data_IF_156476696232
#
_entry.id   IF_156476696232
#
_cell.length_a   1.000
_cell.length_b   1.000
_cell.length_c   1.000
_cell.angle_alpha   90.00
_cell.angle_beta   90.00
_cell.angle_gamma   90.00
#
_symmetry.space_group_name_H-M   'P 1'
#
loop_
_entity.id
_entity.type
_entity.pdbx_description
1 polymer ?
#
# COMPACT_ATOMS: atom_id res chain seq x y z
N UNK A 1 8.10 11.23 4.50
CA UNK A 1 7.21 11.07 3.68
C UNK A 1 6.34 10.44 3.97
N UNK A 2 4.95 10.52 3.63
CA UNK A 2 3.77 9.89 4.36
C UNK A 2 2.79 9.00 2.68
N UNK A 3 2.86 8.33 2.55
CA UNK A 3 2.26 7.23 1.35
C UNK A 3 1.64 6.44 1.78
N UNK A 4 0.57 5.95 0.60
CA UNK A 4 -0.24 4.69 0.79
C UNK A 4 0.16 3.83 -0.43
N UNK A 5 0.69 2.22 0.28
CA UNK A 5 0.71 1.16 -1.08
C UNK A 5 -0.43 0.25 -1.02
N UNK A 6 -0.63 -0.30 -2.15
CA UNK A 6 -1.63 -0.97 -2.25
C UNK A 6 -1.32 -2.67 -1.97
N UNK A 7 -1.99 -3.41 -2.61
CA UNK A 7 -1.48 -5.12 -2.20
C UNK A 7 -0.38 -5.53 -3.00
N UNK A 8 0.27 -4.80 -4.00
CA UNK A 8 1.73 -5.49 -4.06
C UNK A 8 2.75 -5.70 -3.29
N UNK A 9 2.52 -5.22 -1.74
CA UNK A 9 3.84 -5.02 -0.51
C UNK A 9 3.40 -6.42 0.17
N UNK A 10 2.46 -6.76 0.47
CA UNK A 10 1.97 -8.37 0.91
C UNK A 10 2.52 -9.47 -0.33
N UNK A 11 1.99 -9.00 -1.24
CA UNK A 11 2.13 -10.29 -2.08
C UNK A 11 3.60 -10.38 -2.55
N UNK A 12 4.52 -9.23 -2.42
CA UNK A 12 5.75 -9.75 -2.82
C UNK A 12 6.56 -10.45 -1.80
N UNK A 13 5.99 -10.84 -0.92
CA UNK A 13 6.33 -11.47 0.56
C UNK A 13 5.79 -13.25 0.38
N UNK A 14 5.15 -13.01 -1.06
CA UNK A 14 4.68 -14.65 -0.86
C UNK A 14 6.12 -15.39 -1.48
N UNK A 15 6.18 -16.97 -1.15
CA UNK A 15 7.22 -17.48 -1.97
C UNK A 15 7.02 -17.67 -3.38
N UNK A 16 6.75 -17.96 -3.95
CA UNK A 16 6.35 -17.73 -5.79
C UNK A 16 6.31 -16.15 -6.26
N UNK A 17 6.54 -15.18 -5.51
CA UNK A 17 6.86 -14.30 -6.02
C UNK A 17 8.42 -14.18 -6.57
N UNK A 18 8.01 -13.63 -7.91
CA UNK A 18 9.53 -12.93 -8.72
C UNK A 18 10.38 -12.62 -8.56
N UNK A 19 11.80 -13.25 -8.79
CA UNK A 19 12.85 -12.13 -8.09
C UNK A 19 12.52 -10.54 -8.25
N UNK A 20 11.94 -10.46 -9.73
CA UNK A 20 12.02 -8.79 -9.68
C UNK A 20 10.84 -8.17 -8.56
N UNK A 21 10.21 -8.84 -8.18
CA UNK A 21 8.86 -8.74 -7.28
C UNK A 21 10.21 -8.34 -6.03
N UNK A 22 10.39 -9.58 -5.35
CA UNK A 22 11.52 -9.98 -4.25
C UNK A 22 12.59 -8.28 -4.01
N UNK A 23 13.66 -8.19 -5.47
CA UNK A 23 14.11 -6.89 -5.54
C UNK A 23 13.53 -5.67 -5.50
N UNK A 24 12.42 -5.36 -5.78
CA UNK A 24 11.57 -3.99 -5.30
C UNK A 24 11.14 -4.30 -4.01
N UNK A 25 10.58 -5.20 -3.67
CA UNK A 25 9.95 -5.09 -1.99
C UNK A 25 11.45 -5.03 -1.11
N UNK A 26 12.23 -5.53 -1.72
CA UNK A 26 13.92 -5.37 -0.36
C UNK A 26 14.01 -3.65 -0.73
N UNK A 27 14.14 -3.34 -2.04
CA UNK A 27 14.74 -1.89 -2.06
C UNK A 27 13.85 -1.07 -1.19
N UNK A 28 12.57 -0.74 -1.36
CA UNK A 28 11.56 -0.40 -0.86
C UNK A 28 11.80 -0.20 0.51
N UNK A 29 12.02 -1.52 0.92
CA UNK A 29 11.66 -1.43 2.33
C UNK A 29 13.31 -1.03 2.89
N UNK A 30 14.51 -1.39 2.64
CA UNK A 30 15.67 -0.28 2.86
C UNK A 30 15.35 1.07 2.80
N UNK A 31 15.04 1.73 1.91
CA UNK A 31 15.09 2.88 1.97
C UNK A 31 13.70 3.86 2.54
N UNK A 32 12.89 2.85 2.85
CA UNK A 32 11.29 3.18 3.67
C UNK A 32 11.95 3.33 4.99
N UNK A 33 12.84 2.41 5.48
CA UNK A 33 13.41 2.51 6.83
C UNK A 33 14.73 3.53 7.11
N UNK A 34 15.26 3.90 5.80
CA UNK A 34 16.76 4.82 6.26
C UNK A 34 15.85 6.01 5.88
N UNK A 35 14.75 6.39 5.50
CA UNK A 35 13.96 7.79 5.30
C UNK A 35 12.88 7.87 5.94
N UNK A 36 12.47 7.22 7.54
CA UNK A 36 11.85 7.09 8.59
C UNK A 36 10.31 7.89 7.36
N UNK A 37 10.31 6.91 6.62
CA UNK A 37 8.70 7.38 5.96
C UNK A 37 7.90 6.95 6.87
N UNK A 38 6.52 7.20 6.37
CA UNK A 38 5.27 6.02 7.17
C UNK A 38 4.46 6.05 6.08
N UNK A 39 3.93 4.82 6.29
CA UNK A 39 2.20 4.26 5.63
C UNK A 39 1.48 4.37 6.08
N UNK A 40 -0.06 4.86 5.31
CA UNK A 40 -1.28 4.93 5.91
C UNK A 40 -1.99 3.57 5.34
N UNK A 41 -2.47 3.14 6.37
CA UNK A 41 -3.55 2.04 5.88
C UNK A 41 -4.80 1.86 6.40
N UNK A 42 -5.69 1.90 5.42
CA UNK A 42 -7.37 1.70 6.06
C UNK A 42 -7.86 0.46 6.66
N UNK A 43 -8.55 0.19 8.30
CA UNK A 43 -9.06 -0.78 8.52
C UNK A 43 -10.58 -0.59 8.15
N UNK A 44 -11.26 -1.45 7.84
CA UNK A 44 -10.47 -2.88 7.19
C UNK A 44 -10.19 -2.59 5.75
N UNK A 45 -9.13 -3.27 5.23
CA UNK A 45 -8.78 -3.36 4.01
C UNK A 45 -8.13 -4.66 3.08
N UNK A 46 -8.49 -4.80 2.03
CA UNK A 46 -7.46 -5.78 1.04
C UNK A 46 -6.13 -5.96 1.84
N UNK A 47 -5.20 -4.98 1.78
CA UNK A 47 -3.88 -4.95 2.38
C UNK A 47 -4.02 -5.72 3.48
N UNK A 48 -4.79 -5.29 4.18
CA UNK A 48 -4.57 -6.10 6.00
C UNK A 48 -5.36 -6.94 5.95
N UNK A 49 -6.00 -7.57 5.35
CA UNK A 49 -6.59 -8.77 4.70
C UNK A 49 -5.46 -9.95 4.23
N UNK A 50 -4.76 -9.78 3.24
CA UNK A 50 -3.77 -10.46 2.54
C UNK A 50 -2.57 -10.28 3.67
N UNK A 51 -1.88 -9.29 4.26
CA UNK A 51 -0.67 -9.32 5.20
C UNK A 51 -1.28 -10.81 6.43
N UNK A 52 -2.19 -10.50 7.22
CA UNK A 52 -2.64 -11.18 7.98
C UNK A 52 -2.95 -12.68 7.74
N UNK A 53 -3.12 -12.43 6.42
CA UNK A 53 -3.25 -14.33 5.89
C UNK A 53 -2.49 -14.97 5.63
N UNK A 54 -1.21 -13.89 4.81
CA UNK A 54 -0.35 -14.30 4.32
C UNK A 54 1.06 -14.94 5.31
N UNK A 55 0.67 -14.04 6.62
CA UNK A 55 1.18 -14.28 8.24
C UNK A 55 0.91 -15.50 8.74
N UNK A 56 -0.30 -16.27 8.47
CA UNK A 56 -0.73 -17.26 8.83
C UNK A 56 -0.51 -18.77 7.84
N UNK A 57 -0.42 -18.26 6.18
CA UNK A 57 -0.59 -19.37 5.38
C UNK A 57 0.81 -19.42 5.39
N UNK A 58 1.63 -18.87 5.15
CA UNK A 58 3.09 -19.41 4.91
C UNK A 58 4.26 -20.22 5.79
N UNK A 59 3.43 -20.16 7.26
CA UNK A 59 4.26 -20.90 8.34
C UNK A 59 5.08 -21.92 8.13
N UNK A 60 5.12 -22.95 7.23
CA UNK A 60 5.77 -23.73 7.01
C UNK A 60 6.56 -23.42 5.82
N UNK A 61 7.28 -21.97 5.47
CA UNK A 61 7.86 -21.14 4.89
C UNK A 61 9.24 -20.24 5.31
N UNK A 62 9.72 -20.62 5.80
CA UNK A 62 10.17 -19.79 7.33
C UNK A 62 11.01 -18.74 7.30
N UNK A 63 11.14 -18.57 5.70
CA UNK A 63 11.76 -16.92 5.28
C UNK A 63 11.02 -16.18 5.41
N UNK A 64 10.07 -16.82 4.47
CA UNK A 64 8.81 -15.88 4.45
C UNK A 64 8.13 -15.47 5.56
N UNK A 65 7.77 -16.34 6.12
CA UNK A 65 7.11 -16.01 7.63
C UNK A 65 8.01 -15.02 8.48
N UNK A 66 8.79 -15.41 8.82
CA UNK A 66 9.97 -14.64 9.62
C UNK A 66 10.31 -13.11 9.07
N UNK A 67 10.17 -12.80 7.50
CA UNK A 67 9.97 -11.88 7.06
C UNK A 67 8.33 -11.07 7.52
N UNK A 68 7.73 -11.34 6.61
CA UNK A 68 5.84 -10.77 7.16
C UNK A 68 5.87 -10.41 8.51
N UNK A 69 6.56 -11.53 9.25
CA UNK A 69 6.19 -11.18 10.62
C UNK A 69 7.28 -9.94 11.45
N UNK A 70 8.32 -9.67 10.51
CA UNK A 70 8.88 -8.52 11.24
C UNK A 70 8.55 -7.63 10.76
N UNK A 71 7.82 -7.77 9.07
CA UNK A 71 7.34 -6.10 8.19
C UNK A 71 5.93 -6.15 9.78
N UNK A 72 5.10 -6.42 10.11
CA UNK A 72 4.02 -6.50 10.97
C UNK A 72 4.52 -6.04 12.14
N UNK A 73 5.80 -6.55 13.06
CA UNK A 73 5.73 -6.03 13.94
C UNK A 73 6.96 -4.73 13.97
N UNK A 74 7.76 -4.53 13.20
CA UNK A 74 8.38 -3.40 13.21
C UNK A 74 7.88 -2.03 12.48
N UNK A 75 7.19 -2.63 11.24
CA UNK A 75 6.22 -1.27 10.66
C UNK A 75 5.23 -0.98 11.00
N UNK A 76 4.18 -2.18 10.80
CA UNK A 76 2.31 -2.00 11.57
C UNK A 76 2.34 -1.91 12.53
N UNK A 77 3.38 -2.32 13.41
CA UNK A 77 3.17 -1.82 14.58
C UNK A 77 3.61 -0.93 15.45
N UNK A 78 4.61 -0.17 14.58
CA UNK A 78 5.43 1.15 14.87
C UNK A 78 4.40 2.31 14.63
N UNK A 79 3.85 3.14 15.69
CA UNK A 79 3.31 4.28 15.20
C UNK A 79 4.14 5.11 14.72
N UNK A 80 5.06 5.30 14.50
CA UNK A 80 5.76 6.12 13.82
C UNK A 80 5.79 6.05 12.23
N UNK A 81 6.10 4.40 12.12
CA UNK A 81 6.17 3.87 10.54
C UNK A 81 4.69 3.63 10.34
N UNK A 82 3.83 3.41 10.90
CA UNK A 82 2.52 3.63 10.24
C UNK A 82 1.09 3.84 11.01
N UNK A 83 0.03 4.10 9.98
CA UNK A 83 -1.26 4.85 10.59
C UNK A 83 -2.41 3.88 10.68
N UNK A 84 -2.90 3.23 11.10
CA UNK A 84 -3.90 2.53 11.15
C UNK A 84 -5.50 3.96 10.87
N UNK A 85 -5.87 3.71 9.84
CA UNK A 85 -7.36 4.80 9.73
C UNK A 85 -9.11 3.59 9.95
N UNK A 86 -9.57 4.21 10.63
CA UNK A 86 -10.57 3.58 10.75
C UNK A 86 -11.88 4.32 10.03
N UNK A 87 -13.04 3.89 10.13
CA UNK A 87 -14.55 4.85 9.57
C UNK A 87 -14.33 6.29 9.53
N UNK A 88 -14.06 6.83 10.76
CA UNK A 88 -14.62 8.20 10.84
C UNK A 88 -13.49 9.25 11.15
N UNK A 89 -12.63 8.78 10.21
CA UNK A 89 -11.04 9.39 9.82
C UNK A 89 -10.88 10.06 8.80
N UNK A 90 -11.31 9.83 7.50
CA UNK A 90 -11.34 9.79 6.40
C UNK A 90 -12.62 10.71 5.71
N UNK A 91 -12.19 11.62 4.28
CA UNK A 91 -13.00 12.25 3.71
C UNK A 91 -12.62 11.95 2.12
N UNK A 92 -13.57 11.13 1.39
CA UNK A 92 -13.23 11.44 0.07
C UNK A 92 -14.45 12.27 -0.49
N UNK A 93 -14.08 12.76 -1.38
CA UNK A 93 -14.98 14.16 -2.81
C UNK A 93 -15.21 13.44 -3.71
N UNK A 94 -16.77 13.57 -3.54
CA UNK A 94 -17.42 12.92 -4.85
C UNK A 94 -17.01 13.09 -6.21
N UNK A 95 -15.91 13.53 -6.36
CA UNK A 95 -15.38 13.34 -8.04
C UNK A 95 -14.28 12.20 -7.72
N UNK A 96 -13.74 12.07 -6.60
CA UNK A 96 -12.88 10.79 -6.85
C UNK A 96 -14.38 9.47 -6.26
N UNK A 97 -15.22 9.65 -6.02
CA UNK A 97 -15.97 8.64 -5.83
C UNK A 97 -16.46 8.03 -6.82
N UNK A 98 -16.97 9.14 -7.78
CA UNK A 98 -17.32 8.97 -9.41
C UNK A 98 -16.53 8.63 -10.30
N UNK A 99 -15.35 8.97 -9.86
CA UNK A 99 -13.90 8.30 -10.81
C UNK A 99 -13.63 7.12 -10.30
N UNK A 100 -13.64 6.32 -9.19
CA UNK A 100 -13.61 4.98 -8.35
C UNK A 100 -14.36 4.30 -8.97
N UNK A 101 -16.31 4.95 -9.31
CA UNK A 101 -17.24 3.91 -9.68
C UNK A 101 -17.25 3.96 -11.29
N UNK A 102 -16.65 4.91 -12.18
CA UNK A 102 -16.55 4.52 -13.48
C UNK A 102 -15.87 3.68 -13.98
N UNK A 103 -14.54 3.64 -13.24
CA UNK A 103 -13.20 2.68 -13.63
C UNK A 103 -13.64 1.24 -12.92
N UNK A 104 -14.98 1.02 -12.62
CA UNK A 104 -15.27 -0.79 -11.68
C UNK A 104 -14.24 -0.93 -10.51
N UNK A 105 -13.47 -0.12 -10.22
CA UNK A 105 -12.26 -0.37 -9.18
C UNK A 105 -13.15 0.33 -7.51
N UNK A 106 -14.47 1.12 -7.63
CA UNK A 106 -14.61 1.74 -6.26
C UNK A 106 -14.72 0.50 -4.74
N UNK A 107 -15.38 -1.23 -4.98
CA UNK A 107 -15.38 -1.77 -4.39
C UNK A 107 -13.84 -2.29 -3.56
N UNK A 108 -12.68 -2.37 -5.05
CA UNK A 108 -11.57 -2.90 -4.48
C UNK A 108 -10.59 -1.86 -3.96
N UNK A 109 -10.69 -0.49 -4.36
CA UNK A 109 -9.46 0.28 -4.06
C UNK A 109 -9.79 1.37 -3.71
N UNK A 110 -11.23 1.85 -3.01
CA UNK A 110 -11.44 2.70 -2.35
C UNK A 110 -10.46 2.85 -1.28
N UNK A 111 -10.11 1.95 -0.46
CA UNK A 111 -9.86 1.86 0.69
C UNK A 111 -8.03 2.65 0.29
N UNK A 112 -7.71 2.76 -0.67
CA UNK A 112 -6.49 3.17 -0.77
C UNK A 112 -6.83 4.54 -0.91
N UNK A 113 -7.46 5.35 -1.14
CA UNK A 113 -8.10 6.94 -1.38
C UNK A 113 -8.42 7.17 0.19
N UNK A 114 -9.12 6.46 0.56
CA UNK A 114 -9.68 6.63 1.79
C UNK A 114 -8.23 6.91 2.66
N UNK A 115 -7.74 6.37 3.04
CA UNK A 115 -6.08 6.45 3.50
C UNK A 115 -5.10 7.50 2.85
N UNK A 116 -4.91 7.43 1.90
CA UNK A 116 -4.57 8.79 1.31
C UNK A 116 -5.18 10.18 1.29
N UNK A 117 -6.57 10.32 1.62
CA UNK A 117 -7.25 11.45 2.41
C UNK A 117 -6.73 12.09 3.35
N UNK A 118 -5.62 11.47 4.33
CA UNK A 118 -5.50 11.86 5.63
C UNK A 118 -4.03 12.05 5.60
N UNK A 119 -3.00 11.48 4.61
CA UNK A 119 -1.99 11.85 4.52
C UNK A 119 -1.85 13.28 3.93
N UNK A 120 -0.84 14.36 4.06
CA UNK A 120 -0.13 15.27 3.74
C UNK A 120 0.28 15.51 2.14
N UNK A 121 0.77 14.17 1.37
CA UNK A 121 1.29 14.21 0.68
C UNK A 121 0.24 13.59 -0.68
N UNK A 122 -0.56 12.98 -0.08
CA UNK A 122 -2.06 12.27 -1.02
C UNK A 122 -1.42 10.93 -2.30
N UNK A 123 -0.16 10.60 -1.57
CA UNK A 123 0.25 9.48 -2.41
C UNK A 123 0.02 8.27 -2.39
N UNK A 124 0.13 7.70 -3.51
CA UNK A 124 -0.44 6.51 -3.43
C UNK A 124 0.49 6.18 -4.25
N UNK A 125 1.12 4.55 -4.42
CA UNK A 125 1.75 3.54 -4.57
C UNK A 125 1.24 2.28 -5.45
N UNK A 126 0.93 2.25 -6.50
CA UNK A 126 0.71 0.82 -6.96
C UNK A 126 1.31 0.45 -7.92
N UNK A 127 0.98 -1.19 -8.36
CA UNK A 127 1.97 -1.71 -9.06
C UNK A 127 -0.11 -1.81 -10.36
N UNK A 128 -0.86 -1.39 -10.36
CA UNK A 128 -2.06 -1.01 -11.10
C UNK A 128 -2.11 -0.19 -11.98
N UNK A 129 -1.87 -0.34 -13.67
CA UNK A 129 -1.27 0.49 -14.54
C UNK A 129 -2.76 1.50 -15.17
N UNK A 130 -3.76 0.39 -14.90
CA UNK A 130 -5.38 0.50 -14.86
C UNK A 130 -5.93 1.79 -14.08
N UNK A 131 -5.61 1.44 -12.83
CA UNK A 131 -5.77 2.60 -11.63
C UNK A 131 -5.33 3.76 -11.76
N UNK A 132 -3.73 3.69 -12.42
CA UNK A 132 -2.93 5.24 -12.45
C UNK A 132 -3.64 5.98 -13.90
N UNK A 133 -4.03 5.28 -14.67
CA UNK A 133 -3.92 5.96 -16.19
C UNK A 133 -5.69 6.69 -15.83
N UNK A 134 -6.41 5.62 -14.83
CA UNK A 134 -8.34 6.18 -14.62
C UNK A 134 -7.41 7.73 -13.50
N UNK A 135 -6.98 7.63 -12.62
CA UNK A 135 -7.30 8.67 -11.81
C UNK A 135 -5.85 9.93 -12.26
N UNK A 136 -5.50 9.67 -13.79
CA UNK A 136 -4.99 10.64 -14.10
C UNK A 136 -5.64 11.95 -14.11
N UNK A 137 -5.02 13.03 -13.74
CA UNK A 137 -5.94 14.66 -13.67
C UNK A 137 -7.15 14.92 -12.47
N UNK A 138 -7.14 13.69 -11.61
CA UNK A 138 -8.01 14.04 -10.53
C UNK A 138 -7.85 14.92 -9.58
N UNK A 139 -6.78 16.09 -9.89
CA UNK A 139 -6.36 17.15 -8.99
C UNK A 139 -5.99 17.01 -7.36
N UNK A 140 -6.33 15.89 -7.18
CA UNK A 140 -5.99 15.65 -5.51
C UNK A 140 -5.59 14.32 -5.36
N UNK A 141 -5.30 13.48 -5.75
CA UNK A 141 -3.96 12.31 -5.52
C UNK A 141 -2.89 12.26 -6.47
N UNK A 142 -1.91 12.23 -5.66
CA UNK A 142 -0.99 11.84 -6.61
C UNK A 142 -0.75 9.98 -7.17
N UNK A 143 -1.07 9.58 -7.87
CA UNK A 143 -1.01 7.97 -8.09
C UNK A 143 -0.08 7.50 -8.77
N UNK A 144 1.38 6.84 -8.09
CA UNK A 144 2.57 6.46 -8.90
C UNK A 144 2.50 4.67 -8.97
N UNK A 145 3.19 4.68 -10.12
CA UNK A 145 3.73 3.39 -10.16
C UNK A 145 4.83 2.73 -9.43
N UNK A 146 4.88 1.98 -8.68
CA UNK A 146 6.08 1.41 -7.96
C UNK A 146 7.17 1.69 -8.61
N UNK A 147 7.48 1.19 -9.92
CA UNK A 147 8.72 1.09 -10.58
C UNK A 147 9.40 2.84 -10.65
N UNK A 148 7.85 3.90 -11.06
CA UNK A 148 8.42 5.30 -11.20
C UNK A 148 9.00 5.63 -9.75
N UNK A 149 7.80 5.71 -8.52
CA UNK A 149 8.39 5.55 -7.61
C UNK A 149 9.72 5.31 -6.77
N UNK A 150 10.23 3.78 -7.39
CA UNK A 150 11.44 3.33 -7.14
C UNK A 150 12.38 4.04 -7.26
N UNK A 151 12.65 4.44 -8.96
CA UNK A 151 13.51 5.26 -9.41
C UNK A 151 14.08 6.61 -9.01
N UNK A 152 13.29 7.03 -7.87
CA UNK A 152 13.26 8.73 -7.41
C UNK A 152 13.71 8.13 -5.87
N UNK A 153 13.13 7.39 -5.69
CA UNK A 153 12.85 7.12 -4.55
C UNK A 153 14.71 6.68 -3.31
#
# INVERSE_FOLDING_TARGET
MEFVVNEWLPEYFRPDATNDEKEKLEKFLIKFLEKNDKIFVRRPSEFLRKLLRFANDYQNYPNVYSNIHKFITVIVFDSKRCSIIDDDEYDLSEIIINKLNESGNYNSDTYLFEAASVTETKLIITTDKKLKTHMENNGIFNVQLLDEFLTNY
#
